data_IF_876583764663
#
_entry.id   IF_876583764663
#
_cell.length_a   1.000
_cell.length_b   1.000
_cell.length_c   1.000
_cell.angle_alpha   90.00
_cell.angle_beta   90.00
_cell.angle_gamma   90.00
#
_symmetry.space_group_name_H-M   'P 1'
#
loop_
_entity.id
_entity.type
_entity.pdbx_description
1 polymer ?
#
# COMPACT_ATOMS: atom_id res chain seq x y z
N UNK A 1 2.92 -12.40 -9.81
CA UNK A 1 2.43 -13.34 -9.00
C UNK A 1 3.54 -14.25 -8.47
N UNK A 2 3.91 -15.15 -9.57
CA UNK A 2 4.82 -15.69 -9.51
C UNK A 2 6.40 -15.78 -8.75
N UNK A 3 6.74 -14.71 -8.85
CA UNK A 3 7.84 -14.11 -8.50
C UNK A 3 7.45 -13.55 -6.97
N UNK A 4 6.20 -13.16 -6.48
CA UNK A 4 5.86 -13.01 -5.12
C UNK A 4 5.78 -14.20 -4.52
N UNK A 5 5.07 -15.22 -4.51
CA UNK A 5 4.88 -16.15 -4.77
C UNK A 5 6.52 -17.05 -4.26
N UNK A 6 7.33 -16.90 -5.46
CA UNK A 6 8.71 -17.43 -5.39
C UNK A 6 9.47 -16.76 -4.09
N UNK A 7 9.50 -15.37 -3.84
CA UNK A 7 10.10 -15.11 -2.81
C UNK A 7 9.15 -15.21 -1.27
N UNK A 8 7.96 -15.27 -1.22
CA UNK A 8 7.37 -15.67 -0.20
C UNK A 8 7.55 -17.20 0.45
N UNK A 9 7.96 -18.02 -0.83
CA UNK A 9 7.54 -19.47 -0.16
C UNK A 9 9.59 -19.98 0.37
N UNK A 10 10.06 -19.07 -0.56
CA UNK A 10 11.95 -19.38 -0.29
C UNK A 10 12.12 -18.75 1.48
N UNK A 11 10.80 -17.53 1.59
CA UNK A 11 10.79 -16.70 2.94
C UNK A 11 10.91 -18.21 3.80
N UNK A 12 9.80 -18.72 3.54
CA UNK A 12 8.85 -19.98 4.47
C UNK A 12 10.18 -21.07 4.83
N UNK A 13 10.51 -21.20 3.68
CA UNK A 13 11.85 -22.70 3.47
C UNK A 13 12.96 -22.17 4.14
N UNK A 14 13.12 -21.05 4.21
CA UNK A 14 14.51 -20.34 4.76
C UNK A 14 14.33 -20.06 6.45
N UNK A 15 12.63 -19.78 6.84
CA UNK A 15 12.99 -19.56 7.90
C UNK A 15 12.54 -20.88 8.98
N UNK A 16 12.25 -21.55 8.23
CA UNK A 16 12.23 -23.43 8.79
C UNK A 16 13.46 -24.01 8.76
N UNK A 17 14.73 -23.31 7.93
CA UNK A 17 15.86 -24.23 8.38
C UNK A 17 17.50 -24.00 8.38
N UNK A 18 17.21 -22.53 8.69
CA UNK A 18 18.24 -21.75 9.26
C UNK A 18 18.65 -20.91 10.47
N UNK A 19 18.92 -21.39 11.40
CA UNK A 19 19.09 -20.44 12.89
C UNK A 19 20.35 -19.62 12.72
N UNK A 20 20.98 -19.28 11.53
CA UNK A 20 22.22 -18.44 11.74
C UNK A 20 21.93 -17.23 10.25
N UNK A 21 21.99 -15.99 10.62
CA UNK A 21 21.45 -15.00 9.94
C UNK A 21 20.18 -14.40 9.74
N UNK A 22 18.90 -14.66 10.52
CA UNK A 22 18.12 -14.30 10.92
C UNK A 22 17.08 -12.96 10.38
N UNK A 23 17.88 -12.10 11.64
CA UNK A 23 17.30 -10.43 11.37
C UNK A 23 18.00 -9.47 10.23
N UNK A 24 18.78 -10.44 9.31
CA UNK A 24 19.00 -9.22 8.05
C UNK A 24 18.03 -9.69 6.82
N UNK A 25 17.42 -11.29 6.98
CA UNK A 25 16.86 -11.80 5.94
C UNK A 25 15.19 -11.20 6.33
N UNK A 26 14.76 -11.14 7.67
CA UNK A 26 13.93 -10.58 8.23
C UNK A 26 13.00 -9.13 7.26
N UNK A 27 14.12 -8.02 7.48
CA UNK A 27 14.19 -6.63 7.03
C UNK A 27 13.76 -6.56 5.45
N UNK A 28 14.41 -7.56 5.38
CA UNK A 28 14.57 -6.99 3.86
C UNK A 28 13.27 -7.47 3.03
N UNK A 29 12.73 -8.92 3.81
CA UNK A 29 11.43 -9.36 3.73
C UNK A 29 9.97 -8.57 4.19
N UNK A 30 10.12 -8.03 4.72
CA UNK A 30 9.37 -6.70 5.23
C UNK A 30 9.12 -5.49 4.51
N UNK A 31 10.54 -5.25 3.95
CA UNK A 31 10.57 -4.08 2.73
C UNK A 31 10.19 -4.49 1.67
N UNK A 32 10.34 -6.41 0.75
CA UNK A 32 9.46 -6.26 -0.13
C UNK A 32 8.29 -6.48 0.19
N UNK A 33 7.26 -7.23 1.20
CA UNK A 33 6.14 -7.43 1.62
C UNK A 33 5.29 -6.01 1.47
N UNK A 34 6.08 -4.73 1.65
CA UNK A 34 5.76 -3.36 2.00
C UNK A 34 5.40 -3.09 0.40
N UNK A 35 6.63 -3.30 0.20
CA UNK A 35 6.64 -2.82 -1.71
C UNK A 35 5.63 -3.44 -2.58
N UNK A 36 5.68 -4.61 -2.24
CA UNK A 36 4.33 -5.75 -3.50
C UNK A 36 2.90 -5.69 -2.68
N UNK A 37 2.71 -5.36 -1.63
CA UNK A 37 0.69 -4.40 -1.03
C UNK A 37 0.63 -3.12 -1.91
N UNK A 38 1.85 -2.38 -1.45
CA UNK A 38 1.79 -0.72 -2.52
C UNK A 38 1.74 -1.33 -4.19
N UNK A 39 2.38 -1.72 -4.69
CA UNK A 39 2.45 -2.06 -5.52
C UNK A 39 0.86 -3.14 -6.53
N UNK A 40 0.87 -3.83 -5.60
CA UNK A 40 -0.84 -4.49 -5.80
C UNK A 40 -2.04 -3.98 -5.41
N UNK A 41 -1.79 -2.63 -4.52
CA UNK A 41 -2.69 -2.17 -4.48
C UNK A 41 -3.00 -0.67 -5.30
N UNK A 42 -2.24 -0.39 -5.97
CA UNK A 42 -2.22 0.25 -7.17
C UNK A 42 -2.69 -0.66 -8.01
N UNK A 43 -2.36 -1.58 -8.52
CA UNK A 43 -2.99 -2.23 -9.81
C UNK A 43 -4.43 -2.82 -9.37
N UNK A 44 -4.75 -2.90 -7.78
CA UNK A 44 -6.34 -2.92 -7.78
C UNK A 44 -7.17 -1.73 -7.64
N UNK A 45 -6.66 -0.77 -7.79
CA UNK A 45 -7.09 0.33 -7.96
C UNK A 45 -7.38 0.99 -9.43
N UNK A 46 -6.17 0.92 -10.12
CA UNK A 46 -6.68 0.86 -11.53
C UNK A 46 -7.37 -0.81 -12.36
N UNK A 47 -7.63 -1.72 -11.86
CA UNK A 47 -8.50 -2.69 -12.51
C UNK A 47 -9.99 -2.29 -11.86
N UNK A 48 -10.05 -1.70 -11.08
CA UNK A 48 -11.41 -1.32 -10.10
C UNK A 48 -11.99 -2.56 -9.33
N UNK A 49 -10.87 -3.18 -9.40
CA UNK A 49 -11.12 -4.61 -8.55
C UNK A 49 -10.62 -4.26 -6.42
N UNK A 50 -10.88 -2.97 -5.99
CA UNK A 50 -11.05 -2.52 -4.84
C UNK A 50 -12.24 -3.37 -4.47
N UNK A 51 -12.70 -4.50 -3.62
CA UNK A 51 -13.59 -5.57 -3.55
C UNK A 51 -14.67 -4.31 -3.53
N UNK A 52 -15.78 -4.20 -4.02
CA UNK A 52 -16.98 -3.29 -3.86
C UNK A 52 -17.84 -4.58 -4.76
N UNK A 53 -19.11 -4.72 -3.64
CA UNK A 53 -19.84 -5.27 -3.54
C UNK A 53 -20.79 -4.34 -4.40
N UNK A 54 -20.07 -4.64 -5.73
CA UNK A 54 -21.05 -4.00 -7.06
C UNK A 54 -22.70 -4.98 -6.97
N UNK A 55 -23.23 -5.97 -6.46
CA UNK A 55 -24.27 -6.48 -6.37
C UNK A 55 -25.61 -5.33 -5.87
N UNK A 56 -25.25 -4.94 -4.90
CA UNK A 56 -26.25 -4.13 -4.43
C UNK A 56 -26.25 -2.09 -5.40
N UNK A 57 -24.82 -2.15 -5.61
CA UNK A 57 -24.44 -0.54 -6.33
C UNK A 57 -25.00 -0.74 -7.55
N UNK A 58 -25.02 -1.90 -8.34
CA UNK A 58 -26.12 -2.10 -9.89
C UNK A 58 -27.28 -2.14 -9.87
N UNK A 59 -27.93 -2.27 -9.25
CA UNK A 59 -28.96 -1.93 -8.71
C UNK A 59 -30.03 -0.31 -8.51
N UNK A 60 -29.12 0.12 -8.11
CA UNK A 60 -29.53 1.80 -8.04
C UNK A 60 -28.99 2.69 -8.90
N UNK A 61 -29.66 3.41 -9.23
CA UNK A 61 -30.14 4.71 -10.25
C UNK A 61 -28.64 5.50 -10.65
N UNK A 62 -28.83 5.55 -11.81
CA UNK A 62 -26.96 6.12 -12.12
C UNK A 62 -26.35 7.52 -11.25
N UNK A 63 -27.26 8.25 -10.69
CA UNK A 63 -26.72 9.28 -9.76
C UNK A 63 -26.27 8.73 -8.20
N UNK A 64 -26.96 7.41 -8.01
CA UNK A 64 -26.48 7.48 -6.41
C UNK A 64 -25.26 6.51 -6.65
N UNK A 65 -25.27 5.65 -8.04
CA UNK A 65 -24.04 4.95 -8.03
C UNK A 65 -22.79 5.74 -8.04
N UNK A 66 -23.10 6.86 -8.49
CA UNK A 66 -22.17 7.88 -8.79
C UNK A 66 -21.25 8.25 -7.23
N UNK A 67 -22.36 8.74 -6.57
CA UNK A 67 -22.15 9.24 -5.36
C UNK A 67 -21.18 8.09 -4.48
N UNK A 68 -21.81 7.18 -4.54
CA UNK A 68 -21.14 5.72 -3.62
C UNK A 68 -19.65 5.42 -4.24
N UNK A 69 -19.75 5.70 -5.28
CA UNK A 69 -18.19 5.54 -5.95
C UNK A 69 -17.75 6.52 -5.65
N UNK A 70 -17.72 7.69 -5.76
CA UNK A 70 -16.79 8.84 -5.38
C UNK A 70 -16.95 8.88 -4.21
N UNK A 71 -17.70 8.54 -3.08
CA UNK A 71 -17.44 8.16 -1.51
C UNK A 71 -16.52 7.43 -1.27
N UNK A 72 -16.34 6.09 -2.20
CA UNK A 72 -15.31 5.03 -1.41
C UNK A 72 -14.19 5.66 -2.16
N UNK A 73 -14.01 6.05 -3.42
CA UNK A 73 -12.64 7.04 -3.43
C UNK A 73 -11.75 7.78 -2.52
N UNK A 74 -13.04 8.52 -2.45
CA UNK A 74 -12.84 9.84 -1.26
C UNK A 74 -12.20 9.02 0.08
N UNK A 75 -13.03 8.02 0.78
CA UNK A 75 -12.93 6.91 1.75
C UNK A 75 -11.43 6.66 1.76
N UNK A 76 -10.78 5.86 0.38
CA UNK A 76 -9.76 5.10 0.01
C UNK A 76 -8.14 6.04 -0.02
N UNK A 77 -8.53 7.08 -0.45
CA UNK A 77 -7.85 8.71 -0.42
C UNK A 77 -7.65 9.17 1.31
N UNK A 78 -8.37 8.66 1.85
CA UNK A 78 -8.67 9.29 3.26
C UNK A 78 -7.62 8.71 4.18
N UNK A 79 -8.19 7.34 3.75
CA UNK A 79 -6.64 5.94 4.26
C UNK A 79 -5.31 6.25 3.83
N UNK A 80 -5.34 6.22 2.60
CA UNK A 80 -4.27 6.42 2.16
C UNK A 80 -3.37 7.80 2.48
N UNK A 81 -4.38 8.95 2.97
CA UNK A 81 -3.40 9.89 2.88
C UNK A 81 -3.28 10.33 4.40
N UNK A 82 -4.04 9.43 5.84
CA UNK A 82 -3.43 9.11 7.14
C UNK A 82 -2.04 8.26 6.68
N UNK A 83 -2.33 7.37 6.19
CA UNK A 83 -0.98 5.76 6.15
C UNK A 83 -0.05 6.98 5.80
N UNK A 84 0.12 8.16 5.10
CA UNK A 84 1.45 8.91 4.50
C UNK A 84 1.67 9.66 5.60
N UNK A 85 0.96 10.39 6.32
CA UNK A 85 0.95 11.51 7.05
C UNK A 85 1.55 10.22 8.70
N UNK A 86 1.27 9.77 8.89
CA UNK A 86 1.45 8.44 9.77
C UNK A 86 2.67 8.22 9.50
N UNK A 87 2.63 7.35 8.28
CA UNK A 87 3.94 6.95 7.76
C UNK A 87 5.37 7.76 8.41
N UNK A 88 5.73 9.62 7.43
CA UNK A 88 5.87 10.53 7.34
C UNK A 88 6.49 11.05 8.58
N UNK A 89 5.42 10.99 9.51
CA UNK A 89 5.81 11.17 11.42
C UNK A 89 6.53 9.75 11.92
N UNK A 90 6.19 9.08 11.34
CA UNK A 90 7.50 7.41 12.37
C UNK A 90 8.51 7.71 11.52
N UNK A 91 9.01 8.09 10.19
CA UNK A 91 10.35 8.32 9.51
C UNK A 91 11.14 9.61 10.17
N UNK A 92 10.29 10.30 10.39
CA UNK A 92 11.03 11.29 11.09
C UNK A 92 11.30 11.53 12.91
N UNK A 93 10.45 10.37 13.59
CA UNK A 93 10.54 9.78 14.62
C UNK A 93 12.05 9.40 14.73
N UNK A 94 11.94 8.35 13.63
CA UNK A 94 12.90 7.10 13.68
C UNK A 94 14.26 8.24 13.61
N UNK A 95 14.59 8.91 12.57
CA UNK A 95 15.14 9.98 12.36
C UNK A 95 15.69 10.55 13.30
N UNK A 96 14.89 11.27 14.81
CA UNK A 96 15.55 12.32 15.46
C UNK A 96 15.87 11.53 16.58
N UNK A 97 15.27 9.73 16.35
CA UNK A 97 15.63 8.73 17.80
C UNK A 97 17.06 8.01 17.76
N UNK A 98 17.38 8.38 16.43
CA UNK A 98 18.65 7.72 15.78
C UNK A 98 18.30 6.29 15.49
N UNK A 99 17.16 5.50 15.49
CA UNK A 99 16.34 4.31 15.50
C UNK A 99 17.63 3.50 14.87
N UNK A 100 18.37 2.20 15.42
CA UNK A 100 18.84 1.20 14.43
C UNK A 100 18.13 0.20 14.82
N UNK A 101 18.41 -0.35 12.75
CA UNK A 101 17.66 -1.80 12.85
C UNK A 101 18.00 -3.01 13.36
N UNK A 102 17.20 -3.86 14.13
CA UNK A 102 17.42 -4.70 15.07
C UNK A 102 18.43 -5.66 14.57
N UNK A 103 18.74 -5.78 12.74
CA UNK A 103 19.70 -7.17 12.65
C UNK A 103 20.67 -6.52 11.84
N UNK A 104 20.40 -4.85 11.03
CA UNK A 104 21.64 -4.83 10.36
C UNK A 104 22.56 -3.56 11.08
N UNK A 105 21.90 -3.31 12.02
CA UNK A 105 22.03 -1.14 12.46
C UNK A 105 22.00 -0.50 11.90
N UNK A 106 21.18 -0.32 11.05
CA UNK A 106 21.36 0.66 10.03
C UNK A 106 20.21 1.47 10.58
N UNK A 107 19.94 2.87 10.21
CA UNK A 107 19.19 3.77 10.29
C UNK A 107 17.88 3.66 9.66
N UNK A 108 16.86 3.12 10.59
CA UNK A 108 15.54 2.46 10.50
C UNK A 108 14.80 3.72 9.68
N UNK A 109 14.80 4.89 9.73
CA UNK A 109 14.44 5.72 8.57
C UNK A 109 14.21 5.31 7.49
N UNK A 110 15.82 4.58 6.89
CA UNK A 110 15.60 4.42 5.28
C UNK A 110 14.28 3.56 4.80
N UNK A 111 14.22 3.07 6.09
CA UNK A 111 13.19 1.92 5.21
C UNK A 111 11.84 2.12 5.76
N UNK A 112 11.33 2.90 6.65
CA UNK A 112 10.65 4.00 7.10
C UNK A 112 9.59 5.22 6.47
N UNK A 113 11.20 5.49 5.83
CA UNK A 113 10.61 5.97 4.13
C UNK A 113 9.95 6.18 3.08
N UNK A 114 10.10 4.58 3.00
CA UNK A 114 8.99 4.09 2.09
C UNK A 114 7.76 4.09 1.84
N UNK A 115 7.73 3.82 2.94
CA UNK A 115 6.12 3.75 3.14
C UNK A 115 5.33 4.59 3.12
N UNK A 116 5.31 6.20 3.46
CA UNK A 116 5.21 7.26 3.02
C UNK A 116 5.03 7.94 1.57
N UNK A 117 6.01 7.63 0.94
CA UNK A 117 6.58 7.24 -0.22
C UNK A 117 5.95 6.75 -1.43
N UNK A 118 5.31 5.48 -1.02
CA UNK A 118 4.36 4.62 -1.64
C UNK A 118 3.00 4.95 -1.68
N UNK A 119 3.01 5.34 -0.38
CA UNK A 119 1.41 5.33 0.12
C UNK A 119 0.89 6.90 -0.69
N UNK A 120 2.17 8.00 -0.96
CA UNK A 120 1.68 9.17 -1.98
C UNK A 120 1.57 9.00 -2.96
N UNK A 121 2.47 7.91 -3.72
CA UNK A 121 2.09 7.39 -5.42
C UNK A 121 1.04 6.62 -5.42
N UNK A 122 0.35 6.16 -4.46
CA UNK A 122 -1.21 5.51 -4.92
C UNK A 122 -1.74 6.41 -4.54
N UNK A 123 -1.96 7.54 -3.93
CA UNK A 123 -2.78 8.78 -3.38
C UNK A 123 -2.85 9.24 -4.81
N UNK A 124 -1.81 9.23 -5.36
CA UNK A 124 -1.73 10.16 -6.67
C UNK A 124 -2.62 9.37 -7.89
N UNK A 125 -2.62 8.11 -7.67
CA UNK A 125 -3.21 7.21 -8.43
C UNK A 125 -5.15 7.46 -7.82
N UNK A 126 -4.93 7.27 -6.59
CA UNK A 126 -6.38 7.26 -6.39
C UNK A 126 -6.97 8.76 -7.03
N UNK A 127 -6.44 9.84 -7.03
CA UNK A 127 -6.80 11.08 -7.34
C UNK A 127 -7.04 11.24 -8.67
N UNK A 128 -6.15 10.43 -9.58
CA UNK A 128 -6.10 10.09 -11.52
C UNK A 128 -7.78 9.74 -11.36
N UNK A 129 -8.04 8.65 -10.87
CA UNK A 129 -9.28 7.56 -10.76
C UNK A 129 -10.58 8.72 -10.57
N UNK A 130 -10.40 9.71 -9.67
CA UNK A 130 -11.36 10.43 -9.27
C UNK A 130 -11.79 11.37 -10.52
N UNK A 131 -10.44 12.15 -10.64
CA UNK A 131 -10.49 12.97 -11.96
C UNK A 131 -11.22 12.48 -13.49
N UNK A 132 -10.75 11.25 -13.30
CA UNK A 132 -11.47 10.64 -14.05
C UNK A 132 -12.89 9.88 -14.62
N UNK A 133 -13.63 9.62 -13.07
CA UNK A 133 -14.61 9.77 -12.97
C UNK A 133 -15.42 11.06 -13.05
N UNK A 134 -14.90 12.04 -12.12
CA UNK A 134 -15.26 13.51 -12.27
C UNK A 134 -15.81 14.00 -13.52
N UNK A 135 -14.52 13.89 -14.67
CA UNK A 135 -14.92 13.96 -16.32
C UNK A 135 -15.50 13.36 -16.90
N UNK A 136 -15.79 12.31 -16.38
CA UNK A 136 -16.88 11.15 -17.42
C UNK A 136 -18.63 12.08 -17.00
N UNK A 137 -18.77 12.82 -17.21
CA UNK A 137 -20.03 13.64 -17.59
C UNK A 137 -20.68 12.61 -19.00
N UNK A 138 -21.50 12.07 -18.31
CA UNK A 138 -22.16 10.63 -19.53
C UNK A 138 -22.22 11.43 -20.98
N UNK A 139 -22.12 10.83 -22.08
CA UNK A 139 -23.66 10.70 -22.93
C UNK A 139 -25.08 9.83 -22.13
#
# INVERSE_FOLDING_TARGET
MAAICLITLGNVVARYLTDISFAFTEEVSVFLLVFLTFIGSAKAFLDGNQIAVSYFIDKLSWPWRRRWLLAGLAMSALMLGLLAWYGARMAWDDYDLEVTSPGLGWPQWIYTLWLPLLAVVVLARIAQGFAHVWRTKSP
#
